data_IF_405512875665
#
_entry.id   IF_405512875665
#
_cell.length_a   1.000
_cell.length_b   1.000
_cell.length_c   1.000
_cell.angle_alpha   90.00
_cell.angle_beta   90.00
_cell.angle_gamma   90.00
#
_symmetry.space_group_name_H-M   'P 1'
#
loop_
_entity.id
_entity.type
_entity.pdbx_description
1 polymer ?
#
# COMPACT_ATOMS: atom_id res chain seq x y z
N UNK A 1 5.24 -15.62 -2.40
CA UNK A 1 4.54 -15.45 -1.29
C UNK A 1 4.42 -13.67 -0.78
N UNK A 2 3.38 -13.19 -0.23
CA UNK A 2 3.11 -12.00 0.18
C UNK A 2 3.88 -11.52 1.12
N UNK A 3 4.78 -10.41 0.83
CA UNK A 3 6.09 -10.38 2.11
C UNK A 3 5.38 -9.00 3.33
N UNK A 4 4.19 -8.27 2.25
CA UNK A 4 3.54 -6.80 3.28
C UNK A 4 2.49 -6.79 2.87
N UNK A 5 1.65 -6.57 3.87
CA UNK A 5 0.20 -6.18 3.15
C UNK A 5 -0.06 -4.56 4.59
N UNK A 6 -0.22 -3.71 3.51
CA UNK A 6 -0.35 -1.77 4.05
C UNK A 6 -1.90 -1.88 3.98
N UNK A 7 -2.92 -1.52 4.64
CA UNK A 7 -4.17 -0.61 4.43
C UNK A 7 -4.09 0.57 4.77
N UNK A 8 -4.59 1.53 3.57
CA UNK A 8 -4.54 3.11 3.76
C UNK A 8 -5.55 3.51 3.42
N UNK A 9 -5.96 4.46 3.57
CA UNK A 9 -7.31 5.36 3.73
C UNK A 9 -7.37 6.31 2.69
N UNK A 10 -7.90 5.97 1.57
CA UNK A 10 -7.64 6.49 -0.31
C UNK A 10 -8.20 8.14 0.14
N UNK A 11 -8.67 8.80 1.05
CA UNK A 11 -8.86 10.21 0.85
C UNK A 11 -7.90 10.82 1.05
N UNK A 12 -6.94 10.23 2.16
CA UNK A 12 -5.88 10.95 2.32
C UNK A 12 -4.27 10.23 2.23
N UNK A 13 -4.55 9.57 1.96
CA UNK A 13 -3.22 7.95 1.71
C UNK A 13 -2.60 7.86 3.12
N UNK A 14 -3.85 8.14 4.30
CA UNK A 14 -3.27 7.86 5.65
C UNK A 14 -2.82 6.35 5.68
N UNK A 15 -1.72 5.99 6.61
CA UNK A 15 -1.48 4.14 6.21
C UNK A 15 -2.45 3.55 7.70
N UNK A 16 -3.36 3.00 7.91
CA UNK A 16 -4.15 2.66 9.15
C UNK A 16 -3.86 1.31 9.59
N UNK A 17 -3.24 0.07 8.67
CA UNK A 17 -2.78 -1.05 9.29
C UNK A 17 -1.74 -1.27 8.68
N UNK A 18 -0.52 -2.66 9.28
CA UNK A 18 0.35 -2.94 8.74
C UNK A 18 0.43 -4.12 9.27
N UNK A 19 0.58 -5.63 8.26
CA UNK A 19 0.32 -6.89 8.86
C UNK A 19 2.16 -6.81 8.46
N UNK A 20 3.28 -6.72 9.09
CA UNK A 20 4.60 -7.07 9.49
C UNK A 20 5.24 -8.43 9.64
N UNK A 21 4.20 -9.21 10.58
CA UNK A 21 4.50 -10.49 11.70
C UNK A 21 4.56 -11.71 10.93
N UNK A 22 5.41 -11.68 9.70
CA UNK A 22 5.44 -13.35 9.54
C UNK A 22 6.86 -14.06 9.28
N UNK A 23 7.62 -14.21 10.08
CA UNK A 23 8.87 -15.02 10.12
C UNK A 23 9.59 -14.68 11.75
N UNK A 24 9.59 -15.65 12.35
CA UNK A 24 10.24 -15.21 13.65
C UNK A 24 11.69 -15.38 13.77
N UNK A 25 12.61 -15.35 12.60
CA UNK A 25 14.04 -16.16 11.81
C UNK A 25 14.53 -15.72 10.95
N UNK A 26 13.99 -14.20 10.57
CA UNK A 26 15.09 -13.64 9.57
C UNK A 26 15.68 -12.93 9.99
N UNK A 27 17.20 -12.79 9.64
CA UNK A 27 18.14 -12.05 9.34
C UNK A 27 17.89 -10.43 8.82
N UNK A 28 18.74 -9.63 9.16
CA UNK A 28 19.25 -8.13 8.88
C UNK A 28 18.66 -7.89 7.76
N UNK A 29 19.04 -8.75 6.19
CA UNK A 29 18.49 -8.33 5.00
C UNK A 29 16.93 -8.17 5.09
N UNK A 30 15.89 -8.82 5.36
CA UNK A 30 14.74 -9.16 5.53
C UNK A 30 14.11 -7.93 5.77
N UNK A 31 14.91 -7.21 7.03
CA UNK A 31 14.18 -5.97 7.75
C UNK A 31 14.35 -4.94 6.60
N UNK A 32 15.75 -4.95 6.24
CA UNK A 32 15.96 -3.70 4.88
C UNK A 32 15.01 -3.81 4.17
N UNK A 33 14.89 -4.85 3.42
CA UNK A 33 13.51 -5.01 2.05
C UNK A 33 12.22 -5.02 2.69
N UNK A 34 12.12 -5.21 3.64
CA UNK A 34 10.39 -4.64 4.27
C UNK A 34 10.54 -3.21 4.40
N UNK A 35 11.24 -2.52 4.99
CA UNK A 35 11.71 -0.81 5.17
C UNK A 35 11.48 -0.39 3.68
N UNK A 36 12.03 -0.87 2.31
CA UNK A 36 11.74 -0.38 1.28
C UNK A 36 10.25 -0.57 0.74
N UNK A 37 10.05 -1.48 0.59
CA UNK A 37 8.31 -2.03 0.55
C UNK A 37 7.35 -1.07 0.68
N UNK A 38 7.77 -1.32 2.11
CA UNK A 38 7.01 -0.23 3.36
C UNK A 38 6.82 1.20 2.61
N UNK A 39 7.98 1.66 2.48
CA UNK A 39 8.20 3.60 1.96
C UNK A 39 7.89 3.19 0.59
N UNK A 40 7.61 2.22 -0.49
CA UNK A 40 7.77 2.29 -1.85
C UNK A 40 5.77 2.35 -1.84
N UNK A 41 4.99 1.61 -0.61
CA UNK A 41 3.74 1.25 -0.52
C UNK A 41 2.93 2.73 0.20
N UNK A 42 3.75 3.23 1.25
CA UNK A 42 3.39 4.30 1.64
C UNK A 42 3.26 5.90 0.60
N UNK A 43 4.43 5.40 -0.11
CA UNK A 43 4.30 6.75 -1.58
C UNK A 43 3.32 6.50 -2.31
N UNK A 44 2.73 5.02 -2.64
CA UNK A 44 1.75 4.96 -3.36
C UNK A 44 0.39 5.75 -3.20
N UNK A 45 0.15 5.17 -1.56
CA UNK A 45 -0.98 5.86 -1.01
C UNK A 45 -1.31 6.97 -1.34
N UNK A 46 -0.04 8.15 -1.01
CA UNK A 46 0.37 9.47 -0.94
C UNK A 46 -0.23 9.84 -2.08
N UNK A 47 0.15 8.85 -3.42
CA UNK A 47 -0.43 9.72 -4.89
C UNK A 47 -1.38 9.24 -5.07
N UNK A 48 -2.28 7.86 -4.99
CA UNK A 48 -3.93 7.81 -5.17
C UNK A 48 -4.36 9.07 -4.42
N UNK A 49 -4.27 9.46 -3.45
CA UNK A 49 -4.80 10.28 -2.48
C UNK A 49 -4.91 11.86 -2.78
N UNK A 50 -3.74 11.97 -3.69
CA UNK A 50 -3.60 13.16 -4.65
C UNK A 50 -4.11 13.33 -5.77
N UNK A 51 -4.79 12.18 -6.27
CA UNK A 51 -5.23 11.40 -7.88
C UNK A 51 -4.46 11.73 -8.52
N UNK A 52 -3.08 11.81 -8.43
CA UNK A 52 -1.38 11.85 -9.58
C UNK A 52 -1.73 10.17 -10.37
N UNK A 53 -2.22 8.98 -9.32
CA UNK A 53 -2.32 8.02 -10.07
C UNK A 53 -3.70 7.27 -10.01
N UNK A 54 -4.17 6.34 -10.94
CA UNK A 54 -5.82 5.80 -11.12
C UNK A 54 -5.85 4.64 -10.07
N UNK A 55 -6.83 4.54 -9.27
CA UNK A 55 -7.70 3.65 -8.15
C UNK A 55 -7.17 2.20 -8.63
N UNK A 56 -6.62 1.55 -7.92
CA UNK A 56 -5.85 0.22 -8.01
C UNK A 56 -7.65 -0.78 -8.82
N UNK A 57 -7.24 -0.93 -10.16
CA UNK A 57 -8.62 -1.84 -10.60
C UNK A 57 -8.80 -3.09 -9.86
N UNK A 58 -7.78 -3.90 -8.99
CA UNK A 58 -7.44 -5.25 -8.14
C UNK A 58 -7.31 -4.89 -6.91
N UNK A 59 -8.17 -4.85 -5.81
CA UNK A 59 -8.76 -5.41 -4.11
C UNK A 59 -8.70 -6.44 -4.13
N UNK A 60 -7.71 -6.63 -2.70
CA UNK A 60 -8.37 -8.24 -2.30
C UNK A 60 -9.93 -7.95 -1.78
N UNK A 61 -10.82 -8.90 -2.28
CA UNK A 61 -11.79 -8.76 -1.88
C UNK A 61 -12.21 -9.27 -0.49
N UNK A 62 -11.59 -10.22 0.13
CA UNK A 62 -11.47 -10.68 1.34
C UNK A 62 -11.31 -9.99 2.25
N UNK A 63 -10.43 -8.74 2.28
CA UNK A 63 -10.32 -7.79 2.88
C UNK A 63 -11.35 -7.06 2.69
N UNK A 64 -11.47 -6.27 2.09
CA UNK A 64 -12.40 -5.11 1.41
C UNK A 64 -13.89 -5.56 2.29
N UNK A 65 -14.26 -6.91 2.10
CA UNK A 65 -15.25 -7.44 2.63
C UNK A 65 -15.08 -7.02 4.60
N UNK A 66 -14.24 -7.41 4.78
CA UNK A 66 -13.93 -7.36 6.22
C UNK A 66 -13.80 -6.02 6.79
N UNK A 67 -13.21 -5.04 5.91
CA UNK A 67 -12.74 -3.20 6.62
C UNK A 67 -14.40 -2.48 6.10
N UNK A 68 -15.25 -2.93 5.27
CA UNK A 68 -16.54 -2.63 5.27
C UNK A 68 -17.33 -2.90 6.27
N UNK A 69 -17.03 -3.97 7.36
CA UNK A 69 -18.03 -4.33 8.48
C UNK A 69 -17.30 -3.66 9.85
N UNK A 70 -16.43 -2.45 9.53
CA UNK A 70 -16.28 -1.32 10.49
C UNK A 70 -16.83 -0.09 10.14
N UNK A 71 -17.64 0.66 11.04
CA UNK A 71 -17.99 1.80 11.26
C UNK A 71 -16.97 2.66 10.43
N UNK A 72 -17.47 3.46 9.15
CA UNK A 72 -16.94 4.68 8.61
C UNK A 72 -16.24 5.91 9.57
N UNK A 73 -17.55 6.31 10.32
CA UNK A 73 -17.21 7.27 11.40
C UNK A 73 -16.11 7.01 12.25
N UNK A 74 -15.90 5.99 12.53
CA UNK A 74 -14.44 5.16 13.38
C UNK A 74 -13.12 5.92 12.04
N UNK A 75 -13.47 4.93 11.07
CA UNK A 75 -12.02 5.09 10.52
C UNK A 75 -11.92 6.30 10.02
N UNK A 76 -12.99 7.14 10.00
CA UNK A 76 -13.00 8.99 9.32
C UNK A 76 -11.88 9.60 10.29
N UNK A 77 -12.07 9.24 12.00
CA UNK A 77 -11.83 9.91 12.84
C UNK A 77 -9.84 9.38 13.46
N UNK A 78 -9.47 8.58 12.61
CA UNK A 78 -8.33 8.09 12.88
C UNK A 78 -7.08 9.05 12.31
N UNK A 79 -6.35 9.46 12.72
CA UNK A 79 -5.26 10.40 12.22
C UNK A 79 -3.72 9.87 12.64
N UNK A 80 -3.46 8.91 13.11
CA UNK A 80 -2.37 8.70 13.29
C UNK A 80 -1.82 7.46 12.73
N UNK A 81 -0.58 7.29 12.08
CA UNK A 81 -0.44 6.40 11.02
C UNK A 81 -0.53 4.84 11.60
N UNK A 82 -0.78 3.86 11.31
CA UNK A 82 -0.99 2.38 11.58
C UNK A 82 -1.61 2.18 13.06
N UNK A 83 -2.32 3.17 13.36
CA UNK A 83 -2.92 3.40 14.21
C UNK A 83 -4.20 2.23 15.06
N UNK A 84 -4.80 1.42 13.65
CA UNK A 84 -5.71 0.55 13.29
C UNK A 84 -5.95 -0.73 13.97
N UNK A 85 -5.19 -0.65 14.74
CA UNK A 85 -4.82 -2.20 15.51
C UNK A 85 -5.65 -3.85 15.45
N UNK A 86 -6.83 -2.95 15.63
CA UNK A 86 -8.09 -3.68 15.11
C UNK A 86 -7.82 -4.81 14.15
N UNK A 87 -7.08 -3.68 13.26
CA UNK A 87 -7.51 -5.03 11.60
C UNK A 87 -6.12 -5.61 11.64
N UNK A 88 -5.41 -5.33 12.37
CA UNK A 88 -4.05 -6.59 11.72
C UNK A 88 -4.44 -8.02 12.22
N UNK A 89 -5.09 -8.34 13.27
CA UNK A 89 -5.67 -9.71 13.32
C UNK A 89 -6.13 -10.51 11.94
N UNK A 90 -7.46 -9.30 11.73
CA UNK A 90 -7.76 -9.45 10.48
C UNK A 90 -7.12 -9.77 8.71
N UNK A 91 -6.13 -8.94 8.68
CA UNK A 91 -5.02 -8.92 8.01
C UNK A 91 -3.86 -10.54 7.75
N UNK A 92 -3.93 -10.72 8.87
CA UNK A 92 -3.26 -11.88 9.32
C UNK A 92 -4.17 -13.37 9.35
N UNK A 93 -5.46 -13.47 9.49
CA UNK A 93 -6.12 -14.86 9.44
C UNK A 93 -6.29 -14.49 8.48
N UNK A 94 -6.88 -13.55 7.22
CA UNK A 94 -7.25 -14.21 5.99
C UNK A 94 -5.36 -14.28 4.78
N UNK A 95 -4.66 -13.62 5.33
CA UNK A 95 -3.10 -13.88 4.70
C UNK A 95 -2.82 -15.47 4.54
N UNK A 96 -3.43 -15.92 6.04
CA UNK A 96 -2.91 -17.59 6.25
C UNK A 96 -3.76 -18.24 5.00
N UNK A 97 -5.07 -17.59 4.81
CA UNK A 97 -6.16 -18.54 4.30
C UNK A 97 -5.18 -18.35 2.67
N UNK A 98 -4.59 -17.48 2.05
CA UNK A 98 -3.85 -17.24 0.87
C UNK A 98 -2.62 -18.24 0.78
N UNK A 99 -2.22 -17.89 2.14
CA UNK A 99 -0.83 -19.09 2.35
C UNK A 99 -0.89 -20.50 1.81
N UNK A 100 -1.60 -20.85 3.07
CA UNK A 100 -2.36 -22.49 2.77
C UNK A 100 -3.18 -23.03 1.52
N UNK A 101 -2.47 -23.12 0.50
CA UNK A 101 -2.94 -23.54 -1.02
C UNK A 101 -3.58 -24.99 -0.81
N UNK A 102 -3.14 -25.37 0.44
CA UNK A 102 -4.39 -26.51 0.58
C UNK A 102 -5.99 -26.50 0.76
N UNK A 103 -6.59 -25.18 1.15
CA UNK A 103 -8.11 -25.33 1.02
C UNK A 103 -8.44 -24.95 -0.50
N UNK A 104 -9.58 -26.62 -0.63
CA UNK A 104 -10.39 -26.74 -1.90
C UNK A 104 -11.22 -25.60 -2.25
N UNK A 105 -11.10 -24.60 -1.17
CA UNK A 105 -12.45 -23.11 -1.43
C UNK A 105 -11.49 -22.18 -2.23
N UNK A 106 -10.26 -22.45 -2.19
CA UNK A 106 -9.61 -21.30 -3.02
C UNK A 106 -9.23 -21.57 -3.93
N UNK A 107 -9.51 -22.56 -4.88
CA UNK A 107 -9.76 -23.31 -6.07
C UNK A 107 -10.89 -22.63 -6.79
N UNK A 108 -11.78 -22.86 -6.20
CA UNK A 108 -12.90 -22.40 -6.75
C UNK A 108 -12.82 -20.74 -7.17
N UNK A 109 -12.57 -19.98 -5.56
CA UNK A 109 -12.35 -18.52 -5.89
C UNK A 109 -10.99 -18.20 -7.10
N UNK A 110 -10.35 -19.05 -7.36
CA UNK A 110 -9.54 -18.64 -8.73
C UNK A 110 -9.92 -19.17 -9.73
N UNK A 111 -10.39 -19.83 -9.93
CA UNK A 111 -11.07 -20.37 -11.20
C UNK A 111 -12.56 -19.51 -11.59
N UNK A 112 -13.08 -18.91 -10.98
CA UNK A 112 -13.97 -17.63 -10.64
C UNK A 112 -13.78 -16.50 -11.52
N UNK A 113 -12.61 -16.33 -11.02
CA UNK A 113 -11.68 -14.93 -11.61
C UNK A 113 -11.56 -14.94 -12.65
N UNK A 114 -10.82 -16.28 -13.45
CA UNK A 114 -10.19 -16.49 -14.76
C UNK A 114 -11.19 -16.05 -15.57
N UNK A 115 -12.31 -15.66 -15.58
CA UNK A 115 -13.28 -15.17 -17.01
C UNK A 115 -13.22 -13.57 -16.86
N UNK A 116 -12.38 -12.98 -16.30
CA UNK A 116 -12.89 -10.94 -16.20
C UNK A 116 -11.33 -11.15 -17.12
N UNK A 117 -11.08 -10.57 -18.05
CA UNK A 117 -10.18 -9.99 -18.44
C UNK A 117 -10.68 -8.39 -17.81
N UNK A 118 -9.34 -8.13 -16.75
CA UNK A 118 -9.61 -6.97 -16.00
C UNK A 118 -8.02 -6.48 -16.93
N UNK A 119 -8.57 -5.78 -17.42
CA UNK A 119 -7.28 -4.48 -18.05
C UNK A 119 -6.44 -4.50 -16.90
N UNK A 120 -5.09 -4.85 -16.35
CA UNK A 120 -4.62 -4.82 -15.30
C UNK A 120 -3.67 -3.79 -15.97
N UNK A 121 -3.62 -2.46 -15.71
CA UNK A 121 -2.25 -1.55 -15.82
C UNK A 121 -1.22 -1.93 -15.25
N UNK A 122 -0.19 -2.33 -15.78
CA UNK A 122 0.92 -2.48 -14.99
C UNK A 122 1.84 -1.38 -15.47
N UNK A 123 2.67 -1.09 -14.18
CA UNK A 123 3.86 -0.42 -14.34
C UNK A 123 5.26 0.03 -13.22
N UNK A 124 6.32 -0.07 -13.51
CA UNK A 124 7.23 0.51 -12.73
C UNK A 124 7.14 1.33 -11.97
N UNK A 125 7.73 0.78 -10.42
CA UNK A 125 7.75 1.89 -9.36
C UNK A 125 8.60 3.24 -9.39
N UNK A 126 9.94 2.59 -10.51
CA UNK A 126 10.83 3.46 -11.10
C UNK A 126 10.15 4.80 -11.22
N UNK A 127 9.43 4.17 -12.81
CA UNK A 127 8.54 5.25 -13.84
C UNK A 127 7.73 6.08 -13.20
N UNK A 128 7.01 5.73 -12.51
CA UNK A 128 6.06 6.63 -11.32
C UNK A 128 7.11 7.68 -10.34
N UNK A 129 7.90 7.36 -9.89
CA UNK A 129 8.66 7.99 -8.97
C UNK A 129 9.41 8.74 -9.96
N UNK A 130 9.96 8.62 -10.80
CA UNK A 130 10.82 9.53 -12.13
C UNK A 130 9.23 10.72 -12.84
N UNK A 131 8.18 10.47 -12.71
CA UNK A 131 6.79 10.79 -13.21
C UNK A 131 6.58 12.12 -12.41
N UNK A 132 6.60 11.58 -10.77
CA UNK A 132 6.18 12.17 -10.35
C UNK A 132 7.26 13.53 -9.40
N UNK A 133 8.69 12.92 -10.11
CA UNK A 133 9.62 14.01 -9.43
C UNK A 133 9.87 15.24 -11.12
N UNK A 134 9.72 14.53 -12.26
CA UNK A 134 9.43 15.38 -13.40
C UNK A 134 7.95 16.90 -13.13
N UNK A 135 6.54 15.81 -12.79
CA UNK A 135 5.75 17.03 -12.46
C UNK A 135 5.95 18.33 -11.26
N UNK A 136 6.86 17.92 -10.14
CA UNK A 136 7.45 19.07 -9.01
C UNK A 136 8.33 19.75 -9.50
N UNK A 137 9.25 19.49 -10.76
CA UNK A 137 9.82 20.99 -11.33
C UNK A 137 9.14 21.61 -11.94
N UNK A 138 7.76 21.17 -12.46
CA UNK A 138 7.29 21.93 -13.58
C UNK A 138 6.23 22.81 -12.36
N UNK A 139 5.97 22.33 -11.60
CA UNK A 139 4.59 23.14 -10.39
C UNK A 139 6.00 24.42 -10.01
N UNK A 140 6.76 24.17 -9.73
CA UNK A 140 7.71 24.99 -9.23
C UNK A 140 7.97 26.62 -10.10
N UNK A 141 7.02 27.69 -9.60
CA UNK A 141 7.24 28.94 -10.20
C UNK A 141 9.08 29.18 -10.00
N UNK A 142 9.76 29.96 -10.43
CA UNK A 142 11.05 30.65 -10.25
C UNK A 142 10.05 31.88 -9.31
N UNK A 143 11.39 31.84 -8.28
CA UNK A 143 10.56 32.48 -6.65
C UNK A 143 9.74 32.15 -6.14
N UNK A 144 9.98 31.17 -5.08
CA UNK A 144 10.08 32.22 -3.75
C UNK A 144 11.34 31.23 -2.97
N UNK A 145 12.54 31.62 -2.31
CA UNK A 145 13.53 31.22 -1.21
C UNK A 145 12.47 31.03 -0.26
N UNK A 146 12.03 29.50 0.34
CA UNK A 146 11.99 29.20 1.57
C UNK A 146 12.04 27.68 2.07
N UNK A 147 12.95 26.90 2.65
CA UNK A 147 12.95 25.96 2.64
C UNK A 147 11.75 25.41 3.44
N UNK A 148 11.06 24.85 2.57
CA UNK A 148 9.78 24.33 3.36
C UNK A 148 10.18 22.71 3.74
N UNK A 149 9.80 22.39 4.77
CA UNK A 149 10.35 20.82 4.57
C UNK A 149 9.45 19.61 4.52
N UNK A 150 9.49 19.82 3.42
CA UNK A 150 8.38 18.87 2.39
C UNK A 150 9.38 17.97 1.88
N UNK A 151 10.52 18.37 1.33
CA UNK A 151 11.48 17.91 0.52
C UNK A 151 12.18 16.48 1.35
N UNK A 152 12.31 16.16 2.68
CA UNK A 152 13.13 14.94 3.38
C UNK A 152 12.60 13.76 3.23
N UNK A 153 10.86 13.47 2.69
CA UNK A 153 10.66 12.22 2.40
C UNK A 153 11.44 11.77 1.02
N UNK A 154 11.21 12.63 -0.08
CA UNK A 154 11.35 12.08 -1.65
C UNK A 154 12.29 12.03 -2.27
N UNK A 155 13.75 12.37 -1.11
CA UNK A 155 15.38 12.18 -2.17
C UNK A 155 15.73 11.02 -1.43
N UNK A 156 14.70 9.91 -0.64
CA UNK A 156 15.38 8.60 0.03
C UNK A 156 15.63 7.94 -1.00
N UNK A 157 17.29 7.23 -1.09
CA UNK A 157 17.87 6.61 -1.50
C UNK A 157 17.01 5.04 -1.58
N UNK A 158 16.10 4.63 -0.64
CA UNK A 158 15.20 3.56 -0.72
C UNK A 158 14.27 3.71 -1.16
N UNK A 159 13.73 4.21 -2.00
CA UNK A 159 12.77 4.14 -3.22
C UNK A 159 13.19 4.16 -4.57
N UNK A 160 14.58 3.76 -4.68
CA UNK A 160 14.90 3.71 -6.06
C UNK A 160 15.83 2.02 -6.42
N UNK A 161 15.45 1.38 -5.40
CA UNK A 161 16.46 0.16 -4.98
C UNK A 161 15.58 -0.39 -6.15
#
# INVERSE_FOLDING_TARGET
>A
MVKLTIVGRVKDGLPLAQEARYMNNETTTSHNLSSNYKQQAEFLLNEISKGALPLPSMTIRDLQKEFDKFDNGLIHKITKPYSFVKFDSIISSIRKQYIDTRTQANLSKLNANRHRELDIVTGNMSDIVERRRNSEILETPAANNTPQISSLLWGSPRLEA
#
